data_IF_206046485578
#
_entry.id   IF_206046485578
#
_cell.length_a   1.000
_cell.length_b   1.000
_cell.length_c   1.000
_cell.angle_alpha   90.00
_cell.angle_beta   90.00
_cell.angle_gamma   90.00
#
_symmetry.space_group_name_H-M   'P 1'
#
loop_
_entity.id
_entity.type
_entity.pdbx_description
1 polymer ?
#
# COMPACT_ATOMS: atom_id res chain seq x y z
N UNK A 1 -39.37 3.33 -8.45
CA UNK A 1 -38.05 3.83 -9.43
C UNK A 1 -37.35 4.08 -8.51
N UNK A 2 -36.42 3.41 -8.23
CA UNK A 2 -35.16 3.44 -7.30
C UNK A 2 -34.06 4.58 -8.17
N UNK A 3 -34.17 5.99 -7.38
CA UNK A 3 -32.90 7.20 -7.47
C UNK A 3 -32.08 6.82 -6.70
N UNK A 4 -31.62 5.89 -7.36
CA UNK A 4 -29.76 5.83 -6.60
C UNK A 4 -28.94 7.20 -6.54
N UNK A 5 -29.19 7.28 -5.28
CA UNK A 5 -28.11 8.38 -4.85
C UNK A 5 -26.72 7.94 -4.92
N UNK A 6 -25.97 8.32 -6.63
CA UNK A 6 -24.62 8.03 -6.81
C UNK A 6 -23.81 9.60 -5.92
N UNK A 7 -23.62 8.81 -4.64
CA UNK A 7 -22.45 9.75 -3.87
C UNK A 7 -21.17 10.17 -4.75
N UNK A 8 -21.30 11.34 -4.09
CA UNK A 8 -20.12 12.39 -5.56
C UNK A 8 -18.78 11.53 -4.90
N UNK A 9 -18.02 10.60 -5.94
CA UNK A 9 -16.65 10.38 -6.05
C UNK A 9 -16.14 11.10 -5.02
N UNK A 10 -14.98 10.74 -3.65
CA UNK A 10 -14.23 11.64 -2.76
C UNK A 10 -13.20 12.50 -4.10
N UNK A 11 -13.38 13.93 -3.97
CA UNK A 11 -11.90 14.42 -4.96
C UNK A 11 -10.71 13.60 -4.23
N UNK A 12 -9.72 13.98 -5.31
CA UNK A 12 -8.35 13.78 -4.93
C UNK A 12 -8.02 13.98 -3.94
N UNK A 13 -8.00 14.99 -3.54
CA UNK A 13 -7.51 15.83 -1.84
C UNK A 13 -8.16 14.82 -0.75
N UNK A 14 -9.35 14.54 -0.42
CA UNK A 14 -10.18 13.45 0.23
C UNK A 14 -9.42 12.46 -0.09
N UNK A 15 -9.08 11.42 -0.78
CA UNK A 15 -8.53 10.54 -1.06
C UNK A 15 -7.10 10.48 -0.29
N UNK A 16 -6.29 12.19 -0.54
CA UNK A 16 -4.90 12.01 0.03
C UNK A 16 -5.18 12.58 1.20
N UNK A 17 -5.86 12.81 2.06
CA UNK A 17 -6.28 12.97 3.34
C UNK A 17 -6.46 11.99 4.06
N UNK A 18 -7.30 11.21 3.84
CA UNK A 18 -7.75 9.90 4.09
C UNK A 18 -6.30 9.18 4.50
N UNK A 19 -5.48 9.25 3.44
CA UNK A 19 -4.33 7.89 3.43
C UNK A 19 -2.80 9.08 4.38
N UNK A 20 -3.16 10.29 4.49
CA UNK A 20 -2.32 10.96 5.67
C UNK A 20 -2.69 10.62 6.72
N UNK A 21 -3.95 10.37 6.78
CA UNK A 21 -4.76 10.60 8.50
C UNK A 21 -4.61 8.61 8.95
N UNK A 22 -4.33 8.21 7.71
CA UNK A 22 -4.11 6.32 7.80
C UNK A 22 -2.63 6.44 8.30
N UNK A 23 -1.32 6.87 8.40
CA UNK A 23 -0.46 6.77 8.06
C UNK A 23 0.28 7.22 9.19
N UNK A 24 -0.46 8.49 9.91
CA UNK A 24 -0.29 9.24 11.37
C UNK A 24 -0.09 8.32 12.27
N UNK A 25 -1.30 7.86 12.66
CA UNK A 25 -1.29 6.73 13.62
C UNK A 25 -0.36 5.68 13.59
N UNK A 26 0.23 5.06 12.18
CA UNK A 26 1.19 4.09 12.02
C UNK A 26 2.51 4.65 12.82
N UNK A 27 2.48 6.21 12.72
CA UNK A 27 3.69 7.02 12.40
C UNK A 27 4.44 6.53 13.84
N UNK A 28 3.19 7.09 14.47
CA UNK A 28 3.94 6.94 16.11
C UNK A 28 3.94 5.61 17.23
N UNK A 29 3.86 4.59 16.16
CA UNK A 29 4.40 3.34 16.32
C UNK A 29 5.56 2.70 16.28
N UNK A 30 5.54 3.16 14.97
CA UNK A 30 7.01 2.66 14.31
C UNK A 30 7.99 3.90 14.54
N UNK A 31 7.74 4.79 15.31
CA UNK A 31 8.53 6.08 15.94
C UNK A 31 9.28 5.70 17.21
N UNK A 32 8.34 5.03 18.06
CA UNK A 32 8.63 4.28 19.00
C UNK A 32 9.75 3.04 18.85
N UNK A 33 9.42 2.53 18.02
CA UNK A 33 9.66 1.44 17.39
C UNK A 33 11.74 1.46 16.99
N UNK A 34 11.40 2.56 15.99
CA UNK A 34 12.44 2.83 15.80
C UNK A 34 13.38 3.44 16.56
N UNK A 35 12.78 4.33 17.66
CA UNK A 35 13.81 4.86 18.84
C UNK A 35 14.55 3.90 19.41
N UNK A 36 13.55 2.85 19.99
CA UNK A 36 14.26 1.97 20.48
C UNK A 36 15.42 1.06 19.71
N UNK A 37 15.15 1.10 18.56
CA UNK A 37 16.17 -0.02 17.53
C UNK A 37 17.59 0.91 17.40
N UNK A 38 17.24 2.43 17.80
CA UNK A 38 18.62 3.13 17.35
C UNK A 38 19.43 3.78 19.05
N UNK A 39 18.70 3.43 20.22
CA UNK A 39 18.77 4.18 21.16
C UNK A 39 19.13 3.14 22.39
N UNK A 40 18.45 1.74 22.27
CA UNK A 40 18.28 0.66 23.51
C UNK A 40 17.38 2.04 24.46
N UNK A 41 16.52 2.40 24.41
CA UNK A 41 15.88 3.12 25.08
C UNK A 41 14.28 3.89 24.89
N UNK A 42 13.63 3.49 25.82
CA UNK A 42 11.98 3.55 25.18
C UNK A 42 11.53 5.43 25.66
N UNK A 43 11.04 5.80 24.49
CA UNK A 43 10.08 7.11 24.78
C UNK A 43 9.98 7.53 26.23
N UNK A 44 9.66 8.41 26.49
CA UNK A 44 9.43 9.49 27.26
C UNK A 44 7.39 9.05 27.74
N UNK A 45 7.33 8.74 28.79
CA UNK A 45 5.25 8.53 29.02
C UNK A 45 4.90 7.48 28.42
N UNK A 46 5.82 6.42 28.40
CA UNK A 46 5.11 5.04 27.83
C UNK A 46 5.25 4.50 29.37
N UNK A 47 4.23 3.53 29.68
CA UNK A 47 4.36 2.46 31.09
C UNK A 47 4.48 1.61 31.10
N UNK A 48 5.21 0.73 31.88
CA UNK A 48 5.39 -0.70 31.95
C UNK A 48 4.83 -1.66 31.09
N UNK A 49 3.67 -2.27 30.36
CA UNK A 49 2.85 -3.01 29.77
C UNK A 49 3.30 -1.91 28.34
N UNK A 50 3.26 -1.13 27.92
CA UNK A 50 3.60 -0.16 26.94
C UNK A 50 5.35 -0.83 26.35
N UNK A 51 6.27 -0.68 27.27
CA UNK A 51 7.26 -0.47 27.15
C UNK A 51 7.95 -2.26 26.71
N UNK A 52 6.70 -3.25 27.15
CA UNK A 52 6.96 -4.61 27.07
C UNK A 52 6.67 -4.98 25.79
N UNK A 53 5.56 -4.30 24.75
CA UNK A 53 5.13 -4.21 23.80
C UNK A 53 5.67 -3.74 22.61
N UNK A 54 7.00 -2.81 23.08
CA UNK A 54 7.36 -1.72 22.04
C UNK A 54 8.57 -2.78 21.74
N UNK A 55 9.49 -3.24 23.20
CA UNK A 55 10.60 -4.05 22.86
C UNK A 55 10.22 -5.70 22.10
N UNK A 56 9.02 -6.49 22.45
CA UNK A 56 8.70 -7.38 21.76
C UNK A 56 8.21 -6.80 20.67
N UNK A 57 7.89 -6.05 19.77
CA UNK A 57 7.58 -5.74 18.40
C UNK A 57 8.60 -5.51 17.97
N UNK A 58 10.05 -4.99 18.57
CA UNK A 58 11.27 -4.91 17.72
C UNK A 58 11.79 -6.61 17.82
N UNK A 59 11.38 -7.65 18.01
CA UNK A 59 12.11 -8.70 17.09
C UNK A 59 11.69 -9.09 15.67
N UNK A 60 10.46 -8.38 15.50
CA UNK A 60 9.99 -8.43 14.05
C UNK A 60 10.61 -7.05 12.86
N UNK A 61 11.38 -6.60 13.46
CA UNK A 61 11.92 -5.33 13.10
C UNK A 61 13.40 -4.93 12.77
N UNK A 62 13.93 -4.21 11.68
CA UNK A 62 15.26 -3.76 11.16
C UNK A 62 15.29 -2.44 11.24
N UNK A 63 15.80 -1.90 11.79
CA UNK A 63 16.30 -0.62 11.62
C UNK A 63 17.75 -0.25 10.18
N UNK A 64 17.70 0.60 9.48
CA UNK A 64 18.76 0.52 8.52
C UNK A 64 19.43 1.87 8.97
N UNK A 65 20.37 2.53 9.53
CA UNK A 65 20.89 3.99 9.88
C UNK A 65 21.34 4.74 8.49
N UNK A 66 21.85 3.76 7.86
CA UNK A 66 22.23 4.49 6.98
C UNK A 66 21.35 4.66 5.65
N UNK A 67 20.25 3.87 5.32
CA UNK A 67 19.44 4.17 4.13
C UNK A 67 18.06 4.81 5.03
N UNK A 68 18.64 5.33 6.51
CA UNK A 68 17.39 5.80 7.23
C UNK A 68 15.49 4.67 7.33
N UNK A 69 15.98 3.62 6.82
CA UNK A 69 14.82 2.98 6.47
C UNK A 69 14.08 1.70 7.71
N UNK A 70 13.22 1.53 7.58
CA UNK A 70 13.02 0.00 8.71
C UNK A 70 12.21 -0.21 7.88
N UNK A 71 12.40 -2.39 8.20
CA UNK A 71 12.12 -3.41 7.69
C UNK A 71 11.27 -3.91 8.60
N UNK A 72 10.27 -4.67 7.99
CA UNK A 72 10.29 -5.68 8.76
C UNK A 72 10.45 -7.45 8.64
N UNK A 73 10.51 -8.19 9.12
CA UNK A 73 11.64 -9.42 9.37
C UNK A 73 10.67 -10.13 9.39
N UNK A 74 10.28 -11.25 8.66
CA UNK A 74 9.30 -12.37 8.96
C UNK A 74 9.99 -13.72 8.29
N UNK A 75 10.54 -14.40 9.39
CA UNK A 75 11.50 -15.60 8.96
C UNK A 75 12.49 -15.24 7.96
N UNK A 76 12.82 -15.69 6.57
CA UNK A 76 13.53 -15.29 6.09
C UNK A 76 13.28 -14.11 4.98
N UNK A 77 12.26 -13.69 5.26
CA UNK A 77 11.68 -12.57 4.35
C UNK A 77 11.89 -10.82 4.98
N UNK A 78 12.30 -10.21 4.62
CA UNK A 78 13.12 -8.70 4.77
C UNK A 78 12.51 -7.89 4.18
N UNK A 79 11.47 -7.09 4.59
CA UNK A 79 10.63 -6.24 3.83
C UNK A 79 10.78 -4.48 3.91
N UNK A 80 10.97 -3.66 3.86
CA UNK A 80 10.94 -2.05 3.36
C UNK A 80 9.26 -1.88 4.32
N UNK A 81 9.61 -1.40 5.09
CA UNK A 81 8.17 -0.88 5.73
C UNK A 81 7.94 0.72 5.10
N UNK A 82 6.72 0.73 4.38
CA UNK A 82 6.46 2.21 3.72
C UNK A 82 5.43 2.78 4.63
N UNK A 83 6.13 4.25 5.18
CA UNK A 83 5.45 4.76 5.84
C UNK A 83 4.93 5.81 5.75
N UNK A 84 4.24 6.54 4.27
CA UNK A 84 4.24 7.71 4.17
C UNK A 84 3.61 7.47 2.82
N UNK A 85 2.11 8.39 2.56
CA UNK A 85 1.03 8.05 1.63
C UNK A 85 2.05 8.27 0.20
N UNK A 86 3.00 9.19 -0.06
CA UNK A 86 3.99 9.77 -1.10
C UNK A 86 4.51 8.19 -1.54
N UNK A 87 5.11 7.48 -0.79
CA UNK A 87 5.71 6.28 -0.72
C UNK A 87 5.35 5.06 -1.12
N UNK A 88 3.74 5.10 -1.04
CA UNK A 88 2.87 4.02 -1.38
C UNK A 88 2.55 4.24 -2.99
N UNK A 89 2.41 5.86 -3.22
CA UNK A 89 2.36 6.13 -4.63
C UNK A 89 3.42 5.61 -5.22
N UNK A 90 4.38 5.57 -5.20
CA UNK A 90 5.44 5.52 -5.51
C UNK A 90 5.91 4.53 -6.12
N UNK A 91 5.89 3.37 -5.06
CA UNK A 91 5.66 2.22 -5.12
C UNK A 91 5.10 1.37 -5.68
N UNK A 92 3.75 1.80 -5.78
CA UNK A 92 2.48 1.00 -6.42
C UNK A 92 2.74 1.72 -8.33
N UNK A 93 3.31 3.02 -8.93
CA UNK A 93 3.88 3.25 -9.80
C UNK A 93 4.78 2.50 -10.48
N UNK A 94 5.60 2.44 -9.62
CA UNK A 94 6.70 1.20 -10.35
C UNK A 94 6.74 0.35 -10.48
N UNK A 95 5.90 -0.08 -9.63
CA UNK A 95 5.40 -1.94 -9.91
C UNK A 95 4.07 -2.22 -11.04
N UNK A 96 3.48 -1.12 -11.26
CA UNK A 96 2.46 -0.87 -11.93
C UNK A 96 2.09 -0.38 -13.44
N UNK A 97 2.60 1.01 -13.35
CA UNK A 97 2.35 2.00 -14.54
C UNK A 97 3.66 2.00 -15.43
N UNK A 98 4.61 1.81 -14.92
CA UNK A 98 6.15 2.26 -15.74
C UNK A 98 6.25 0.41 -16.11
N UNK A 99 7.26 0.24 -16.92
CA UNK A 99 7.76 -0.43 -17.92
C UNK A 99 7.79 -1.39 -17.33
N UNK A 100 8.29 -1.81 -16.30
CA UNK A 100 8.80 -3.13 -15.71
C UNK A 100 7.27 -3.54 -15.05
N UNK A 101 6.08 -2.68 -14.88
CA UNK A 101 4.95 -3.17 -14.34
C UNK A 101 3.88 -3.52 -15.33
N UNK A 102 4.39 -2.86 -16.60
CA UNK A 102 3.65 -2.89 -18.06
C UNK A 102 2.18 -3.45 -17.70
N UNK A 103 1.48 -2.27 -16.60
CA UNK A 103 -0.23 -2.50 -16.23
C UNK A 103 -0.28 -3.88 -16.10
N UNK A 104 0.46 -5.00 -15.78
CA UNK A 104 0.10 -6.10 -14.76
C UNK A 104 -1.08 -5.78 -14.26
N UNK A 105 -1.72 -7.10 -14.24
CA UNK A 105 -3.14 -7.32 -13.49
C UNK A 105 -3.15 -7.34 -11.99
N UNK A 106 -3.71 -6.74 -11.13
CA UNK A 106 -3.74 -6.68 -9.70
C UNK A 106 -2.87 -7.81 -8.87
N UNK A 107 -3.45 -8.88 -9.47
CA UNK A 107 -2.71 -10.13 -8.38
C UNK A 107 -0.88 -10.02 -8.27
N UNK A 108 -0.51 -10.09 -9.83
CA UNK A 108 0.77 -9.83 -10.08
C UNK A 108 1.30 -8.61 -9.82
N UNK A 109 0.79 -7.44 -9.90
CA UNK A 109 1.29 -6.07 -9.18
C UNK A 109 1.56 -6.22 -7.36
N UNK A 110 0.03 -7.05 -6.89
CA UNK A 110 0.55 -7.00 -5.11
C UNK A 110 1.76 -8.32 -5.11
N UNK A 111 1.95 -9.53 -5.57
CA UNK A 111 2.24 -9.99 -5.40
C UNK A 111 3.79 -9.95 -5.75
N UNK A 112 4.36 -8.87 -6.53
CA UNK A 112 5.45 -8.30 -6.95
C UNK A 112 5.80 -7.02 -5.56
N UNK A 113 4.75 -5.94 -5.22
CA UNK A 113 4.64 -5.26 -3.82
C UNK A 113 5.40 -5.96 -3.07
N UNK A 114 4.38 -7.02 -2.34
CA UNK A 114 4.69 -7.75 -1.27
C UNK A 114 5.85 -8.27 -1.23
N UNK A 115 6.80 -8.84 -1.87
CA UNK A 115 7.91 -9.11 -1.99
C UNK A 115 8.87 -8.35 -0.97
N UNK A 116 8.89 -6.95 -1.77
CA UNK A 116 9.94 -6.00 -1.32
C UNK A 116 9.55 -5.13 0.10
N UNK A 117 8.03 -4.88 -0.08
CA UNK A 117 7.73 -3.63 0.82
C UNK A 117 6.48 -4.35 1.33
N UNK A 118 6.14 -3.91 2.32
CA UNK A 118 4.99 -3.92 3.14
C UNK A 118 4.70 -2.26 3.94
N UNK A 119 2.76 -2.32 3.67
CA UNK A 119 2.55 -1.12 4.54
C UNK A 119 1.09 -1.60 5.14
N UNK A 120 -0.11 -1.14 6.20
CA UNK A 120 -0.96 -1.79 6.31
C UNK A 120 -1.88 -1.46 5.18
N UNK A 121 -3.17 -2.52 5.06
CA UNK A 121 -3.86 -2.36 3.92
C UNK A 121 -2.91 -2.57 2.44
N UNK A 122 -1.68 -2.75 2.29
CA UNK A 122 -1.43 -3.13 0.78
C UNK A 122 -2.12 -3.72 -0.40
N UNK A 123 -3.12 -4.56 0.27
CA UNK A 123 -3.93 -5.07 -0.46
C UNK A 123 -4.65 -4.26 -1.01
N UNK A 124 -5.76 -3.39 -0.39
CA UNK A 124 -6.73 -2.55 -0.70
C UNK A 124 -5.99 -1.28 -1.32
N UNK A 125 -5.02 -0.85 -1.48
CA UNK A 125 -4.14 -0.07 -1.86
C UNK A 125 -4.23 0.13 -3.44
N UNK A 126 -3.08 -1.57 -2.92
CA UNK A 126 -2.94 -2.09 -4.78
C UNK A 126 -4.27 -2.62 -5.81
N UNK A 127 -5.34 -2.63 -5.07
CA UNK A 127 -6.74 -3.02 -5.54
C UNK A 127 -7.07 -1.69 -6.56
N UNK A 128 -7.06 -0.80 -5.46
CA UNK A 128 -7.59 0.89 -5.82
C UNK A 128 -6.80 1.45 -6.54
N UNK A 129 -5.59 1.07 -6.50
CA UNK A 129 -4.53 1.82 -7.56
C UNK A 129 -4.78 1.56 -8.97
N UNK A 130 -4.81 -0.34 -9.10
CA UNK A 130 -4.96 -0.81 -10.26
C UNK A 130 -6.54 -0.81 -10.77
N UNK A 131 -7.40 -0.51 -10.19
CA UNK A 131 -8.57 -0.48 -10.41
C UNK A 131 -9.04 0.89 -10.97
N UNK A 132 -8.22 2.31 -10.76
CA UNK A 132 -8.12 3.39 -11.00
C UNK A 132 -7.65 4.03 -12.29
N UNK A 133 -6.36 2.62 -12.92
CA UNK A 133 -5.89 2.87 -13.99
C UNK A 133 -6.50 3.06 -15.24
N UNK A 134 -6.88 3.81 -16.20
CA UNK A 134 -7.07 4.31 -17.12
C UNK A 134 -6.97 3.16 -18.45
N UNK A 135 -5.64 3.00 -18.50
CA UNK A 135 -5.04 1.77 -19.39
C UNK A 135 -5.48 0.29 -19.11
N UNK A 136 -5.29 0.62 -18.27
CA UNK A 136 -6.11 -1.10 -17.65
C UNK A 136 -7.78 -1.06 -18.18
N UNK A 137 -8.54 -0.02 -17.42
CA UNK A 137 -9.54 0.06 -17.88
C UNK A 137 -9.99 0.03 -18.96
N UNK A 138 -9.62 0.48 -19.62
CA UNK A 138 -10.08 0.67 -21.32
C UNK A 138 -9.92 -0.50 -22.21
N UNK A 139 -8.78 -1.59 -21.53
CA UNK A 139 -8.10 -2.40 -22.42
C UNK A 139 -9.71 -3.89 -21.93
N UNK A 140 -9.98 -3.40 -20.88
CA UNK A 140 -11.16 -4.24 -20.71
C UNK A 140 -12.70 -3.83 -21.35
N UNK A 141 -12.69 -2.90 -21.66
CA UNK A 141 -13.86 -2.14 -22.59
C UNK A 141 -13.82 -2.44 -23.81
N UNK A 142 -12.83 -2.71 -24.39
CA UNK A 142 -12.33 -2.84 -25.80
C UNK A 142 -12.50 -4.25 -26.13
N UNK A 143 -12.09 -4.91 -25.40
CA UNK A 143 -12.53 -7.06 -25.40
C UNK A 143 -13.90 -6.93 -25.34
N UNK A 144 -14.38 -6.65 -24.64
CA UNK A 144 -15.93 -6.68 -24.31
C UNK A 144 -16.80 -6.15 -25.90
N UNK A 145 -16.33 -5.41 -26.29
CA UNK A 145 -17.18 -4.71 -27.77
C UNK A 145 -16.34 -5.32 -29.16
N UNK A 146 -15.27 -6.57 -28.87
CA UNK A 146 -14.77 -7.42 -29.68
C UNK A 146 -15.63 -8.49 -29.72
N UNK A 147 -16.28 -8.96 -28.32
CA UNK A 147 -16.69 -10.13 -28.10
C UNK A 147 -18.29 -10.04 -28.48
N UNK A 148 -18.76 -9.08 -28.10
CA UNK A 148 -20.41 -8.63 -28.58
C UNK A 148 -20.49 -8.62 -30.28
N UNK A 149 -19.30 -7.73 -31.07
CA UNK A 149 -19.42 -7.97 -32.49
C UNK A 149 -19.33 -9.09 -33.35
N UNK A 150 -18.50 -9.98 -32.62
CA UNK A 150 -18.73 -11.43 -32.79
C UNK A 150 -19.98 -12.34 -32.81
N UNK A 151 -20.86 -11.60 -32.03
CA UNK A 151 -22.51 -12.36 -32.29
C UNK A 151 -23.39 -11.41 -32.54
N UNK A 152 -22.81 -11.08 -33.48
CA UNK A 152 -23.66 -9.99 -34.66
C UNK A 152 -23.84 -10.12 -35.88
N UNK A 153 -22.55 -10.82 -36.16
CA UNK A 153 -22.38 -11.25 -37.33
C UNK A 153 -22.54 -12.57 -37.77
N UNK A 154 -23.33 -13.38 -36.74
CA UNK A 154 -23.43 -14.78 -37.05
C UNK A 154 -25.47 -14.92 -37.25
N UNK A 155 -26.08 -13.79 -37.32
CA UNK A 155 -27.34 -14.11 -38.34
C UNK A 155 -27.75 -13.70 -38.83
#
# INVERSE_FOLDING_TARGET
MFSGFLSPLPSVEEQKLHLKKKFALEDVKFERIITYLQTGHHTGGLNNSQRTVVKRQTSDYSWDAVSQKLYIVSGRKKREVVRTADGVARVLHLYHTTDLGAHIGYHATFNNVKQHYYWRGIKGDTMNYVAACDRCRNRCKTQDLRTRTRFRLLK
#
